data_IF_028018327783
#
_entry.id   IF_028018327783
#
_cell.length_a   1.000
_cell.length_b   1.000
_cell.length_c   1.000
_cell.angle_alpha   90.00
_cell.angle_beta   90.00
_cell.angle_gamma   90.00
#
_symmetry.space_group_name_H-M   'P 1'
#
loop_
_entity.id
_entity.type
_entity.pdbx_description
1 polymer ?
#
# COMPACT_ATOMS: atom_id res chain seq x y z
N UNK A 1 -2.91 0.51 19.86
CA UNK A 1 -2.02 -0.62 19.35
C UNK A 1 -1.01 0.57 19.26
N UNK A 2 0.28 -0.03 20.08
CA UNK A 2 1.05 0.07 19.09
C UNK A 2 1.02 0.51 17.62
N UNK A 3 1.66 2.01 17.21
CA UNK A 3 2.28 2.17 16.20
C UNK A 3 3.30 1.54 15.35
N UNK A 4 2.91 1.18 13.93
CA UNK A 4 4.12 0.63 13.30
C UNK A 4 5.56 1.40 12.80
N UNK A 5 5.83 1.34 14.35
CA UNK A 5 7.44 2.28 14.17
C UNK A 5 8.00 2.14 13.17
N UNK A 6 7.72 1.46 11.68
CA UNK A 6 8.64 0.68 10.98
C UNK A 6 8.11 0.73 9.90
N UNK A 7 7.68 1.63 9.09
CA UNK A 7 6.91 1.22 8.20
C UNK A 7 6.88 0.88 6.79
N UNK A 8 8.27 0.76 6.46
CA UNK A 8 8.92 0.26 5.51
C UNK A 8 9.18 -1.08 5.55
N UNK A 9 9.68 -1.38 6.52
CA UNK A 9 9.72 -2.95 7.31
C UNK A 9 8.35 -3.63 6.60
N UNK A 10 7.46 -3.33 7.42
CA UNK A 10 6.24 -3.54 7.44
C UNK A 10 5.67 -3.70 5.52
N UNK A 11 6.21 -3.06 4.94
CA UNK A 11 5.94 -3.02 3.37
C UNK A 11 7.13 -4.03 2.87
N UNK A 12 8.19 -4.02 3.26
CA UNK A 12 8.67 -5.11 2.74
C UNK A 12 8.68 -6.93 3.24
N UNK A 13 7.90 -6.99 4.43
CA UNK A 13 7.51 -7.88 4.89
C UNK A 13 6.16 -8.34 4.22
N UNK A 14 5.30 -7.12 3.68
CA UNK A 14 3.82 -7.48 2.78
C UNK A 14 4.06 -8.05 1.74
N UNK A 15 5.08 -7.56 0.66
CA UNK A 15 5.73 -8.19 -0.30
C UNK A 15 6.15 -9.42 -0.30
N UNK A 16 6.57 -9.78 0.71
CA UNK A 16 7.13 -10.70 0.65
C UNK A 16 6.27 -12.25 0.95
N UNK A 17 4.87 -11.43 1.98
CA UNK A 17 4.24 -12.85 1.95
C UNK A 17 3.17 -12.54 0.81
N UNK A 18 2.36 -11.91 0.49
CA UNK A 18 2.16 -11.58 -0.52
C UNK A 18 1.98 -12.32 -2.19
N UNK A 19 1.61 -13.36 -2.61
CA UNK A 19 1.07 -13.59 -4.10
C UNK A 19 1.82 -12.70 -5.42
N UNK A 20 2.37 -13.08 -6.14
CA UNK A 20 2.17 -12.15 -6.96
C UNK A 20 1.41 -12.03 -7.90
N UNK A 21 0.89 -10.32 -7.73
CA UNK A 21 -0.50 -10.36 -8.45
C UNK A 21 -1.12 -9.65 -7.10
N UNK A 22 -0.61 -10.45 -5.85
CA UNK A 22 -1.57 -10.09 -4.82
C UNK A 22 -2.27 -8.58 -4.50
N UNK A 23 -2.80 -8.21 -3.87
CA UNK A 23 -3.67 -6.95 -3.43
C UNK A 23 -3.40 -6.65 -1.91
N UNK A 24 -2.75 -5.42 -2.08
CA UNK A 24 -2.56 -4.65 -0.69
C UNK A 24 -3.59 -3.59 -0.96
N UNK A 25 -4.44 -3.78 0.37
CA UNK A 25 -5.66 -2.41 0.53
C UNK A 25 -5.18 -1.82 1.68
N UNK A 26 -4.99 -0.47 1.61
CA UNK A 26 -4.64 0.64 2.33
C UNK A 26 -5.81 2.04 2.59
N UNK A 27 -6.49 1.75 3.81
CA UNK A 27 -7.25 2.48 4.22
C UNK A 27 -7.21 3.57 5.29
N UNK A 28 -7.45 5.09 4.86
CA UNK A 28 -6.81 6.07 6.35
C UNK A 28 -8.12 7.19 6.19
N UNK A 29 -8.23 7.53 7.26
CA UNK A 29 -9.13 8.27 8.01
C UNK A 29 -8.72 9.66 8.61
N UNK A 30 -8.89 10.84 8.35
CA UNK A 30 -9.18 11.91 8.71
C UNK A 30 -8.96 11.86 10.35
N UNK A 31 -9.85 11.21 10.85
CA UNK A 31 -9.78 11.56 12.22
C UNK A 31 -8.55 10.75 13.18
N UNK A 32 -7.37 9.94 12.23
CA UNK A 32 -5.89 9.82 12.78
C UNK A 32 -5.47 11.24 13.18
N UNK A 33 -4.41 11.04 14.23
CA UNK A 33 -3.85 12.48 14.36
C UNK A 33 -2.55 12.46 13.37
N UNK A 34 -2.02 11.18 13.07
CA UNK A 34 -0.92 11.23 11.98
C UNK A 34 -1.42 10.88 11.20
N UNK A 35 -2.84 11.31 10.12
CA UNK A 35 -3.21 11.36 9.01
C UNK A 35 -2.17 11.35 7.93
N UNK A 36 -1.78 9.92 6.89
CA UNK A 36 -1.00 10.25 5.71
C UNK A 36 -1.76 11.18 4.82
N UNK A 37 -1.08 12.04 4.07
CA UNK A 37 -1.85 12.29 2.87
C UNK A 37 -1.93 11.38 2.14
N UNK A 38 -2.74 11.23 0.77
CA UNK A 38 -2.54 10.05 -0.52
C UNK A 38 -1.20 9.99 -1.29
N UNK A 39 -1.03 11.08 -1.24
CA UNK A 39 0.26 11.27 -2.23
C UNK A 39 1.57 10.41 -1.33
N UNK A 40 1.69 10.54 -0.08
CA UNK A 40 2.82 9.98 0.88
C UNK A 40 2.61 8.51 0.55
N UNK A 41 1.27 7.79 0.93
CA UNK A 41 1.29 6.52 0.85
C UNK A 41 1.44 5.81 -0.55
N UNK A 42 1.04 6.59 -1.34
CA UNK A 42 1.38 6.45 -2.48
C UNK A 42 3.11 6.20 -2.98
N UNK A 43 3.40 6.55 -2.37
CA UNK A 43 4.86 6.98 -2.84
C UNK A 43 5.53 6.40 -1.54
N UNK A 44 5.40 5.86 -0.81
CA UNK A 44 6.21 4.83 0.42
C UNK A 44 5.77 3.61 -0.32
N UNK A 45 4.90 3.39 -0.52
CA UNK A 45 3.97 1.65 -1.25
C UNK A 45 4.53 1.55 -2.47
N UNK A 46 4.63 2.60 -3.35
CA UNK A 46 5.17 2.30 -4.87
C UNK A 46 7.10 1.73 -4.28
N UNK A 47 8.00 2.63 -3.30
CA UNK A 47 9.04 2.43 -3.07
C UNK A 47 9.13 1.08 -2.45
N UNK A 48 8.28 0.20 -1.35
CA UNK A 48 8.27 -0.77 -1.52
C UNK A 48 7.50 -1.77 -2.61
N UNK A 49 7.84 -1.18 -3.67
CA UNK A 49 7.83 -2.55 -4.64
C UNK A 49 6.32 -2.52 -5.44
N UNK A 50 5.26 -2.00 -4.87
CA UNK A 50 3.87 -1.80 -5.40
C UNK A 50 3.57 -1.30 -6.33
N UNK A 51 2.24 -1.66 -7.21
CA UNK A 51 1.81 -0.78 -8.56
C UNK A 51 0.82 -0.33 -7.57
N UNK A 52 0.16 1.15 -7.76
CA UNK A 52 -1.45 1.49 -7.54
C UNK A 52 -2.21 0.91 -8.85
N UNK A 53 -3.16 0.44 -8.32
CA UNK A 53 -4.62 -0.12 -9.13
C UNK A 53 -5.62 0.66 -8.99
N UNK A 54 -6.08 0.61 -7.76
CA UNK A 54 -7.54 1.38 -8.19
C UNK A 54 -7.21 2.37 -6.49
N UNK A 55 -7.70 3.80 -6.67
CA UNK A 55 -8.18 4.60 -5.55
C UNK A 55 -9.94 5.02 -5.62
N UNK A 56 -10.23 4.75 -4.43
CA UNK A 56 -11.23 5.15 -4.05
C UNK A 56 -11.43 6.52 -2.73
N UNK A 57 -12.82 6.93 -2.39
CA UNK A 57 -12.85 7.91 -1.42
C UNK A 57 -12.38 9.70 -1.70
N UNK A 58 -12.42 10.25 -0.75
CA UNK A 58 -11.78 11.63 -0.98
C UNK A 58 -10.62 11.77 -0.03
N UNK A 59 -10.28 13.21 0.03
CA UNK A 59 -9.73 14.07 0.84
C UNK A 59 -9.47 13.59 2.57
N UNK A 60 -10.97 13.63 2.82
CA UNK A 60 -11.32 13.10 4.29
C UNK A 60 -10.40 11.31 4.36
N UNK A 61 -11.19 10.74 4.02
CA UNK A 61 -11.43 9.48 4.16
C UNK A 61 -11.00 8.46 2.30
N UNK A 62 -9.88 8.24 2.04
CA UNK A 62 -9.63 7.23 0.95
C UNK A 62 -8.95 5.83 1.44
N UNK A 63 -9.56 4.77 0.32
CA UNK A 63 -8.61 3.40 0.18
C UNK A 63 -7.84 3.73 -1.51
N UNK A 64 -6.75 2.98 -1.08
CA UNK A 64 -5.89 2.51 -1.71
C UNK A 64 -5.14 1.48 -2.15
N UNK A 65 -6.09 0.61 -3.40
CA UNK A 65 -5.28 -0.35 -3.81
C UNK A 65 -3.94 -0.38 -4.47
N UNK A 66 -3.48 -1.64 -3.97
CA UNK A 66 -1.59 -2.02 -4.69
C UNK A 66 -1.50 -3.19 -5.12
N UNK A 67 -1.32 -3.96 -6.65
CA UNK A 67 -0.35 -4.89 -6.72
C UNK A 67 0.84 -5.12 -6.16
N UNK A 68 0.82 -6.09 -5.87
CA UNK A 68 2.14 -6.87 -5.69
C UNK A 68 2.40 -7.38 -7.53
N UNK A 69 3.79 -6.62 -7.80
CA UNK A 69 4.29 -6.99 -9.20
C UNK A 69 4.07 -8.63 -9.78
N UNK A 70 3.41 -9.37 -10.16
CA UNK A 70 3.33 -10.54 -10.94
C UNK A 70 5.21 -10.79 -11.54
N UNK A 71 6.25 -11.84 -10.12
CA UNK A 71 7.40 -11.81 -10.96
C UNK A 71 7.61 -12.41 -12.66
N UNK A 72 7.74 -11.71 -13.61
CA UNK A 72 7.77 -12.11 -14.81
C UNK A 72 8.37 -13.28 -14.88
N UNK A 73 7.05 -13.43 -14.97
CA UNK A 73 6.68 -15.49 -15.05
C UNK A 73 5.46 -15.57 -15.93
N UNK A 74 6.29 -16.14 -17.80
CA UNK A 74 5.11 -16.55 -18.19
C UNK A 74 4.05 -15.57 -18.70
N UNK A 75 3.97 -14.91 -19.97
CA UNK A 75 2.94 -15.08 -21.13
C UNK A 75 2.76 -16.19 -21.57
N UNK A 76 1.83 -17.25 -21.12
CA UNK A 76 1.48 -17.89 -21.91
C UNK A 76 0.62 -17.03 -23.31
#
# INVERSE_FOLDING_TARGET
LPEILDQARALAELRRVLKPGGLLSITEEFADPDYPFEFETIRRVKAAGFKLDRRFGNFWVYTLNFRRDAALGYSE
#
